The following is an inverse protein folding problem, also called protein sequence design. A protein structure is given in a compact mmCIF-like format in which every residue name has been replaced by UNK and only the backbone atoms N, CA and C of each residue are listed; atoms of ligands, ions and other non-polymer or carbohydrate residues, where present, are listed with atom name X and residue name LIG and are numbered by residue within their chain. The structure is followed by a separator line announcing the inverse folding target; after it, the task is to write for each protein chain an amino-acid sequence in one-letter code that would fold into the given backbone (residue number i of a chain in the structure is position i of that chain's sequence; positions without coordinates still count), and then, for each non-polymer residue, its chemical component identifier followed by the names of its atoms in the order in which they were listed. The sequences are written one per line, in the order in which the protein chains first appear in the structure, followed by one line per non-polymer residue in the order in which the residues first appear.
data_IF_183825399962
#
_entry.id   IF_183825399962
#
_cell.length_a   1.000
_cell.length_b   1.000
_cell.length_c   1.000
_cell.angle_alpha   90.00
_cell.angle_beta   90.00
_cell.angle_gamma   90.00
#
_symmetry.space_group_name_H-M   'P 1'
#
loop_
_entity.id
_entity.type
_entity.pdbx_description
1 polymer ?
#
# COMPACT_ATOMS: atom_id res chain seq x y z
N UNK A 1 21.85 27.81 -7.25
CA UNK A 1 23.29 27.36 -7.08
C UNK A 1 23.08 25.71 -6.81
N UNK A 2 23.39 25.18 -7.94
CA UNK A 2 23.39 23.33 -8.24
C UNK A 2 24.04 22.83 -6.62
N UNK A 3 23.62 21.59 -6.47
CA UNK A 3 24.14 20.79 -5.28
C UNK A 3 26.17 20.66 -6.02
N UNK A 4 26.08 20.76 -7.53
CA UNK A 4 27.53 20.37 -7.88
C UNK A 4 28.49 21.64 -7.35
N UNK A 5 27.70 22.97 -7.04
CA UNK A 5 28.53 23.93 -6.29
C UNK A 5 28.88 24.19 -4.84
N UNK A 6 28.21 23.10 -4.42
CA UNK A 6 28.46 22.53 -3.08
C UNK A 6 29.48 21.81 -2.34
N UNK A 7 30.38 21.21 -3.39
CA UNK A 7 31.38 20.41 -3.41
C UNK A 7 32.79 21.00 -4.47
N UNK A 8 32.85 22.46 -4.09
CA UNK A 8 33.91 23.43 -4.28
C UNK A 8 34.69 23.89 -2.67
N UNK A 9 35.57 22.59 -2.71
CA UNK A 9 36.47 23.68 -2.25
C UNK A 9 37.50 24.71 -2.90
N UNK A 10 37.49 26.05 -2.55
CA UNK A 10 38.13 27.41 -3.11
C UNK A 10 39.29 26.51 -2.13
N UNK A 11 40.32 25.41 -2.78
CA UNK A 11 41.60 25.66 -2.50
C UNK A 11 41.73 24.37 -3.64
N UNK A 12 43.30 24.96 -4.44
CA UNK A 12 43.61 23.63 -5.40
C UNK A 12 43.04 23.35 -6.42
N UNK A 13 43.62 23.43 -7.64
CA UNK A 13 42.91 23.20 -9.20
C UNK A 13 42.62 21.50 -9.37
N UNK A 14 42.32 20.65 -8.07
CA UNK A 14 42.22 19.19 -8.51
C UNK A 14 40.35 19.31 -8.72
N UNK A 15 39.61 18.40 -9.53
CA UNK A 15 38.10 18.36 -9.64
C UNK A 15 38.04 18.12 -8.74
N UNK A 16 36.83 18.48 -7.79
CA UNK A 16 35.98 18.15 -6.40
C UNK A 16 36.15 16.58 -6.13
N UNK A 17 36.94 16.00 -5.69
CA UNK A 17 37.18 14.28 -5.40
C UNK A 17 35.07 13.93 -4.59
N UNK A 18 34.74 13.23 -5.42
CA UNK A 18 33.38 12.92 -4.81
C UNK A 18 33.76 11.48 -4.52
N UNK A 19 33.31 11.33 -3.37
CA UNK A 19 33.40 10.01 -2.28
C UNK A 19 32.89 10.04 -1.40
N UNK A 20 32.31 8.86 -0.93
CA UNK A 20 31.10 8.65 0.24
C UNK A 20 30.98 9.46 1.08
N UNK A 21 32.27 9.94 1.85
CA UNK A 21 32.27 10.71 2.33
C UNK A 21 32.02 12.01 2.56
N UNK A 22 32.36 12.65 1.33
CA UNK A 22 32.12 13.85 0.83
C UNK A 22 30.30 14.20 0.45
N UNK A 23 29.60 12.78 0.07
CA UNK A 23 28.15 13.26 -0.13
C UNK A 23 27.60 13.08 1.15
N UNK A 24 28.21 11.94 1.73
CA UNK A 24 27.52 12.17 3.05
C UNK A 24 27.25 13.36 4.33
N UNK A 25 28.73 13.78 4.42
CA UNK A 25 28.77 15.27 5.36
C UNK A 25 28.17 16.10 4.32
N UNK A 26 27.91 16.15 2.84
CA UNK A 26 27.03 17.18 2.33
C UNK A 26 25.74 16.86 2.54
N UNK A 27 24.95 15.90 2.51
CA UNK A 27 23.85 15.61 2.59
C UNK A 27 23.09 15.61 4.44
N UNK A 28 24.21 15.21 5.14
CA UNK A 28 23.96 15.88 6.64
C UNK A 28 23.64 17.21 7.14
N UNK A 29 24.97 17.88 6.68
CA UNK A 29 24.96 19.46 6.39
C UNK A 29 23.43 19.80 6.24
N UNK A 30 22.79 19.24 4.79
CA UNK A 30 21.69 20.11 4.38
C UNK A 30 20.69 19.51 5.38
N UNK A 31 20.44 18.50 5.93
CA UNK A 31 19.39 17.83 6.62
C UNK A 31 19.18 18.68 7.76
N UNK A 32 20.50 18.61 8.72
CA UNK A 32 20.97 19.77 9.62
C UNK A 32 20.21 21.27 9.64
N UNK A 33 20.14 21.70 8.34
CA UNK A 33 19.67 23.29 7.97
C UNK A 33 18.32 23.07 7.78
N UNK A 34 17.52 21.52 7.67
CA UNK A 34 16.33 21.62 7.45
C UNK A 34 15.70 21.08 5.83
N UNK A 35 16.78 21.10 5.20
CA UNK A 35 16.53 20.86 3.58
C UNK A 35 16.93 19.21 3.31
N UNK A 36 15.46 18.69 3.18
CA UNK A 36 15.56 17.17 2.62
C UNK A 36 16.00 16.37 1.22
N UNK A 37 16.19 17.58 0.44
CA UNK A 37 15.75 17.69 -0.53
C UNK A 37 17.22 17.96 -1.62
N UNK A 38 18.10 17.07 -2.55
CA UNK A 38 19.40 17.18 -2.89
C UNK A 38 19.13 16.69 -4.25
N UNK A 39 20.24 17.53 -5.37
CA UNK A 39 20.33 17.25 -6.60
C UNK A 39 21.47 16.54 -6.80
N UNK A 40 22.45 15.09 -7.01
CA UNK A 40 23.53 14.86 -7.35
C UNK A 40 23.52 14.82 -8.63
N UNK A 41 24.44 16.11 -9.15
CA UNK A 41 25.22 16.26 -10.58
C UNK A 41 22.90 15.96 -11.81
N UNK A 42 23.20 16.36 -12.57
CA UNK A 42 21.87 16.39 -13.52
C UNK A 42 20.94 15.17 -13.54
N UNK A 43 21.23 13.90 -12.71
CA UNK A 43 20.20 12.72 -13.02
C UNK A 43 19.85 12.32 -11.85
N UNK A 44 20.24 12.55 -10.56
CA UNK A 44 19.94 12.10 -9.49
C UNK A 44 19.56 13.18 -8.48
N UNK A 45 18.29 11.87 -8.23
CA UNK A 45 17.81 13.33 -7.10
C UNK A 45 17.37 12.31 -5.62
N UNK A 46 17.95 13.18 -4.51
CA UNK A 46 18.28 12.48 -3.21
C UNK A 46 17.02 12.78 -2.61
N UNK A 47 16.09 12.09 -1.48
CA UNK A 47 15.42 12.58 -0.72
C UNK A 47 15.95 11.99 0.65
N UNK A 48 16.01 12.64 1.67
CA UNK A 48 16.36 11.90 2.60
C UNK A 48 15.51 12.26 4.13
N UNK A 49 14.71 11.43 4.48
CA UNK A 49 14.14 11.32 5.43
C UNK A 49 14.46 12.06 6.97
N UNK A 50 13.73 12.92 7.03
CA UNK A 50 14.10 14.02 8.23
C UNK A 50 13.76 13.38 9.57
N UNK A 51 12.94 12.14 9.94
CA UNK A 51 12.45 11.48 11.07
C UNK A 51 12.01 12.11 11.85
N UNK A 52 11.04 13.53 11.29
CA UNK A 52 10.43 13.83 12.27
C UNK A 52 9.26 14.51 11.66
N UNK A 53 8.55 15.24 12.23
CA UNK A 53 7.31 16.00 11.49
C UNK A 53 7.88 17.39 11.06
N UNK A 54 8.22 18.00 9.86
CA UNK A 54 8.72 18.92 9.21
C UNK A 54 6.95 20.01 8.91
N UNK A 55 7.31 21.13 9.11
CA UNK A 55 6.11 21.87 9.20
C UNK A 55 5.37 21.83 7.97
N UNK A 56 3.69 21.23 8.47
CA UNK A 56 2.71 20.72 7.49
C UNK A 56 3.07 20.38 6.44
N UNK A 57 3.74 19.05 5.67
CA UNK A 57 3.82 18.65 4.54
C UNK A 57 3.37 19.44 3.46
N UNK A 58 1.61 18.96 3.77
CA UNK A 58 0.73 18.89 2.88
C UNK A 58 0.74 20.40 2.65
N UNK A 59 0.84 21.72 3.87
CA UNK A 59 0.32 22.75 3.42
C UNK A 59 1.56 23.20 2.34
N UNK A 60 3.11 22.99 2.84
CA UNK A 60 4.34 23.11 1.88
C UNK A 60 4.09 22.53 0.85
N UNK A 61 3.77 21.86 0.20
CA UNK A 61 3.62 20.42 -0.93
C UNK A 61 2.53 21.54 -1.52
N UNK A 62 1.00 21.93 -0.84
CA UNK A 62 0.17 22.88 -1.74
C UNK A 62 0.42 24.10 -2.35
N UNK A 63 1.44 24.59 -1.21
CA UNK A 63 1.84 26.13 -1.75
C UNK A 63 2.99 25.96 -2.83
N UNK A 64 3.53 24.81 -3.12
CA UNK A 64 4.64 24.63 -3.57
C UNK A 64 4.11 24.08 -5.11
N UNK A 65 3.07 23.61 -4.88
CA UNK A 65 2.85 22.48 -5.93
C UNK A 65 1.82 24.15 -6.73
N UNK A 66 1.44 25.03 -6.05
CA UNK A 66 0.86 25.94 -6.97
C UNK A 66 2.09 27.04 -7.71
N UNK A 67 2.89 27.22 -6.87
CA UNK A 67 4.12 27.78 -7.19
C UNK A 67 4.53 27.40 -8.80
N UNK A 68 4.27 25.67 -8.73
CA UNK A 68 4.24 25.05 -10.07
C UNK A 68 3.35 25.01 -10.85
N UNK A 69 2.12 25.14 -10.05
CA UNK A 69 1.01 24.98 -11.62
C UNK A 69 1.16 26.15 -11.66
N UNK A 70 1.24 27.22 -11.54
CA UNK A 70 1.11 28.58 -12.19
C UNK A 70 2.36 28.92 -13.66
N UNK A 71 2.91 28.11 -13.35
CA UNK A 71 4.26 27.43 -14.86
C UNK A 71 3.78 26.81 -16.06
N UNK A 72 2.50 26.02 -15.62
CA UNK A 72 1.90 25.40 -16.88
C UNK A 72 0.76 26.06 -17.31
N UNK A 73 0.35 26.87 -17.39
CA UNK A 73 -0.38 28.25 -17.72
C UNK A 73 0.18 29.40 -18.17
N UNK A 74 1.11 29.69 -18.60
CA UNK A 74 2.40 30.23 -19.55
C UNK A 74 2.83 29.98 -20.49
N UNK A 75 2.73 30.05 -21.53
CA UNK A 75 3.35 29.78 -22.56
C UNK A 75 4.56 29.76 -22.84
N UNK A 76 5.06 28.95 -23.16
CA UNK A 76 6.41 28.37 -23.10
C UNK A 76 7.81 29.38 -23.85
N UNK A 77 7.32 30.74 -23.89
CA UNK A 77 7.84 31.46 -24.56
C UNK A 77 9.17 32.65 -23.85
N UNK A 78 9.10 32.21 -22.41
CA UNK A 78 10.46 33.05 -22.22
C UNK A 78 11.66 32.02 -21.19
N UNK A 79 12.81 31.08 -22.10
CA UNK A 79 13.52 30.89 -21.34
C UNK A 79 14.48 31.63 -20.12
N UNK A 80 14.17 32.77 -19.43
CA UNK A 80 14.42 33.60 -18.38
C UNK A 80 14.25 33.20 -17.07
N UNK A 81 15.00 33.10 -16.23
CA UNK A 81 14.31 33.66 -14.85
C UNK A 81 13.85 31.82 -14.08
N UNK A 82 14.00 30.99 -14.64
CA UNK A 82 13.69 29.11 -13.75
C UNK A 82 14.26 28.91 -13.02
N UNK A 83 15.40 29.66 -12.06
CA UNK A 83 15.81 28.88 -11.10
C UNK A 83 15.99 29.76 -9.98
N UNK A 84 14.62 30.21 -9.07
CA UNK A 84 14.29 30.83 -7.81
C UNK A 84 13.74 29.37 -7.07
N UNK A 85 13.36 28.37 -7.76
CA UNK A 85 12.56 27.27 -6.44
C UNK A 85 13.53 26.33 -5.96
N UNK A 86 13.77 25.97 -4.53
CA UNK A 86 14.77 25.23 -4.28
C UNK A 86 14.38 23.76 -4.65
N UNK A 87 15.90 23.37 -4.70
CA UNK A 87 16.14 21.79 -5.69
C UNK A 87 14.73 21.15 -4.33
N UNK A 88 13.44 20.37 -5.15
CA UNK A 88 12.55 19.64 -4.79
C UNK A 88 12.36 18.56 -6.10
N UNK A 89 11.40 17.29 -5.51
CA UNK A 89 11.08 16.65 -6.43
C UNK A 89 10.27 16.96 -7.29
N UNK A 90 8.97 17.89 -7.18
CA UNK A 90 7.96 18.66 -7.95
C UNK A 90 8.72 18.87 -9.47
N UNK A 91 10.00 19.90 -9.15
CA UNK A 91 10.57 20.52 -10.21
C UNK A 91 10.71 19.20 -11.10
N UNK A 92 11.28 18.00 -10.75
CA UNK A 92 11.30 16.99 -11.79
C UNK A 92 10.30 16.39 -12.48
N UNK A 93 9.48 16.46 -11.60
CA UNK A 93 7.81 15.97 -12.13
C UNK A 93 7.70 16.99 -13.35
N UNK A 94 7.52 18.50 -13.10
CA UNK A 94 7.19 18.96 -13.96
C UNK A 94 8.54 19.01 -15.48
N UNK A 95 9.61 18.87 -14.74
CA UNK A 95 10.55 18.85 -16.07
C UNK A 95 10.12 18.15 -16.94
N UNK A 96 10.00 16.82 -16.65
CA UNK A 96 9.07 15.33 -16.88
C UNK A 96 7.88 16.18 -17.99
N UNK A 97 6.77 16.28 -17.06
CA UNK A 97 5.71 17.12 -17.92
C UNK A 97 6.15 18.04 -18.91
N UNK A 98 6.78 19.11 -19.00
CA UNK A 98 7.39 19.97 -20.47
C UNK A 98 7.57 18.95 -21.56
N UNK A 99 8.63 18.19 -20.95
CA UNK A 99 9.18 16.85 -22.14
C UNK A 99 8.02 16.09 -22.99
N UNK A 100 7.11 16.01 -22.46
CA UNK A 100 5.40 15.38 -22.70
C UNK A 100 4.82 16.49 -23.60
N UNK A 101 4.69 17.36 -23.27
CA UNK A 101 3.80 18.39 -24.19
C UNK A 101 4.63 19.10 -24.84
N UNK A 102 5.89 19.09 -25.59
CA UNK A 102 6.91 19.04 -26.25
C UNK A 102 7.01 17.99 -27.31
N UNK A 103 6.39 16.81 -27.40
CA UNK A 103 6.34 15.70 -28.29
C UNK A 103 7.99 15.09 -28.31
N UNK A 104 8.53 15.66 -27.07
CA UNK A 104 9.52 14.73 -26.91
C UNK A 104 9.34 13.15 -26.22
N UNK A 105 9.15 12.06 -27.32
CA UNK A 105 8.87 10.84 -26.79
C UNK A 105 9.85 10.70 -25.55
N UNK A 106 9.34 10.63 -24.19
CA UNK A 106 9.44 10.03 -22.54
C UNK A 106 9.98 8.87 -23.02
N UNK A 107 10.52 8.29 -23.08
CA UNK A 107 11.03 6.72 -22.80
C UNK A 107 11.17 6.57 -21.16
N UNK A 108 10.05 5.83 -20.77
CA UNK A 108 9.56 5.70 -19.35
C UNK A 108 10.74 6.18 -17.95
N UNK A 109 10.65 7.16 -17.64
CA UNK A 109 11.53 7.59 -16.21
C UNK A 109 11.16 6.75 -15.49
N UNK A 110 11.86 5.49 -15.24
CA UNK A 110 11.95 4.32 -13.63
C UNK A 110 12.81 5.54 -12.53
N UNK A 111 11.35 5.88 -11.87
CA UNK A 111 11.62 6.15 -10.31
C UNK A 111 11.83 4.97 -9.52
N UNK A 112 12.94 4.64 -8.90
CA UNK A 112 13.19 3.37 -7.99
C UNK A 112 13.45 4.16 -6.86
N UNK A 113 12.53 3.82 -5.81
CA UNK A 113 12.61 4.13 -3.93
C UNK A 113 13.47 3.16 -3.61
N UNK A 114 14.16 3.33 -2.84
CA UNK A 114 14.48 2.64 -1.31
C UNK A 114 14.13 2.77 -0.28
N UNK A 115 12.99 2.00 0.51
CA UNK A 115 11.88 2.00 1.18
C UNK A 115 12.79 1.91 2.79
N UNK A 116 12.62 3.72 3.15
CA UNK A 116 12.42 3.91 4.63
C UNK A 116 12.08 5.33 4.65
N UNK A 117 11.27 5.87 3.50
CA UNK A 117 10.19 7.15 3.41
C UNK A 117 9.02 7.03 3.19
N UNK A 118 8.16 7.26 3.59
CA UNK A 118 6.62 7.55 2.97
C UNK A 118 6.08 7.61 2.41
N UNK A 119 5.16 7.15 1.50
CA UNK A 119 4.19 6.84 0.32
C UNK A 119 4.68 7.89 -0.21
N UNK A 120 4.31 9.18 0.08
CA UNK A 120 3.37 10.18 -0.47
C UNK A 120 4.35 10.90 -1.49
N UNK A 121 5.91 10.12 -1.61
CA UNK A 121 6.50 11.18 -2.66
C UNK A 121 6.62 10.29 -4.28
N UNK A 122 5.97 9.02 -4.05
CA UNK A 122 5.24 8.02 -4.54
C UNK A 122 3.92 8.53 -5.71
N UNK A 123 3.27 9.50 -5.18
CA UNK A 123 1.54 9.85 -5.04
C UNK A 123 2.27 11.22 -5.69
N UNK A 124 2.87 12.06 -5.31
CA UNK A 124 2.70 13.29 -5.11
C UNK A 124 2.54 13.86 -6.38
N UNK A 125 2.57 12.94 -7.72
CA UNK A 125 2.91 13.92 -8.75
C UNK A 125 1.19 13.98 -9.38
N UNK A 126 0.33 12.58 -9.21
CA UNK A 126 -0.76 12.83 -8.52
C UNK A 126 -1.44 14.00 -8.76
N UNK A 127 -1.33 14.18 -7.32
CA UNK A 127 -2.13 15.26 -6.75
C UNK A 127 -1.58 16.60 -7.31
N UNK A 128 -0.36 17.00 -7.47
CA UNK A 128 0.39 17.73 -8.41
C UNK A 128 -0.12 17.96 -10.02
N UNK A 129 -0.39 17.13 -10.95
CA UNK A 129 -1.19 17.71 -12.06
C UNK A 129 -2.67 17.40 -12.25
N UNK A 130 -3.36 17.16 -10.79
CA UNK A 130 -4.70 16.69 -10.96
C UNK A 130 -5.43 18.56 -9.77
N UNK A 131 -4.41 18.81 -9.13
CA UNK A 131 -5.05 20.11 -8.56
C UNK A 131 -5.43 21.13 -9.66
N UNK A 132 -5.28 21.45 -10.59
CA UNK A 132 -6.00 23.19 -11.61
C UNK A 132 -7.30 22.50 -12.06
N UNK A 133 -7.58 21.18 -12.18
CA UNK A 133 -9.22 20.77 -13.10
C UNK A 133 -9.91 19.86 -12.25
N UNK A 134 -10.89 20.45 -11.92
CA UNK A 134 -12.04 20.11 -11.30
C UNK A 134 -13.18 18.51 -12.09
N UNK A 135 -12.25 17.90 -12.91
CA UNK A 135 -12.51 16.63 -13.82
C UNK A 135 -12.70 15.58 -12.61
N UNK A 136 -14.22 14.91 -13.07
CA UNK A 136 -14.13 13.73 -11.88
C UNK A 136 -13.06 12.44 -12.23
N UNK A 137 -12.52 12.41 -13.48
CA UNK A 137 -11.10 12.08 -13.80
C UNK A 137 -9.80 12.01 -12.90
N UNK A 138 -9.95 13.21 -12.49
CA UNK A 138 -8.61 13.82 -11.89
C UNK A 138 -8.77 13.31 -10.32
N UNK A 139 -10.20 13.72 -9.85
CA UNK A 139 -10.38 13.27 -8.42
C UNK A 139 -10.35 11.78 -7.88
N UNK A 140 -11.02 10.94 -9.27
CA UNK A 140 -10.31 9.44 -8.96
C UNK A 140 -9.22 9.29 -9.21
N UNK A 141 -8.10 10.12 -10.33
CA UNK A 141 -6.82 9.68 -10.04
C UNK A 141 -6.28 10.44 -8.69
N UNK A 142 -6.62 11.24 -7.61
CA UNK A 142 -6.22 11.70 -6.89
C UNK A 142 -6.80 10.67 -5.65
N UNK A 143 -7.72 10.10 -5.52
CA UNK A 143 -7.81 9.45 -4.23
C UNK A 143 -7.46 7.35 -4.76
N UNK A 144 -6.65 7.39 -5.75
CA UNK A 144 -6.69 5.84 -6.10
C UNK A 144 -5.27 5.16 -4.97
N UNK A 145 -4.39 6.26 -4.77
CA UNK A 145 -3.16 5.54 -3.92
C UNK A 145 -4.02 6.07 -2.10
N UNK A 146 -5.05 6.60 -1.93
CA UNK A 146 -6.07 6.35 0.03
C UNK A 146 -6.25 4.91 -0.42
N UNK A 147 -6.84 5.13 -1.88
CA UNK A 147 -7.63 3.12 -2.06
C UNK A 147 -6.32 2.13 -1.59
N UNK A 148 -5.44 1.72 -2.39
CA UNK A 148 -4.30 0.94 -2.51
C UNK A 148 -3.63 0.54 -1.23
N UNK A 149 -2.95 1.78 -0.18
CA UNK A 149 -2.20 1.97 0.52
C UNK A 149 -2.90 0.94 1.46
N UNK A 150 -3.64 1.25 1.93
CA UNK A 150 -4.39 0.40 3.06
C UNK A 150 -3.95 -1.04 2.96
N UNK A 151 -4.08 -1.42 1.51
CA UNK A 151 -4.00 -2.96 0.65
C UNK A 151 -2.66 -3.79 1.11
N UNK A 152 -2.24 -2.38 0.23
CA UNK A 152 -0.33 -3.19 -0.06
C UNK A 152 0.42 -3.01 1.34
N UNK A 153 0.01 -1.77 2.33
CA UNK A 153 1.40 -1.62 3.02
C UNK A 153 1.03 -2.32 4.79
N UNK A 154 1.97 -2.98 5.15
CA UNK A 154 1.56 -3.87 6.64
C UNK A 154 2.46 -2.70 7.82
N UNK A 155 1.89 -2.74 8.68
CA UNK A 155 2.69 -2.46 10.21
C UNK A 155 3.49 -3.85 10.83
N UNK A 156 4.87 -3.50 10.74
CA UNK A 156 5.65 -4.56 11.42
C UNK A 156 5.61 -4.96 12.94
N UNK A 157 5.05 -6.04 12.86
CA UNK A 157 4.29 -7.03 14.52
C UNK A 157 5.42 -6.00 16.12
N UNK A 158 6.83 -5.84 15.62
CA UNK A 158 7.72 -6.38 16.50
C UNK A 158 7.88 -4.81 16.94
N UNK A 159 7.35 -3.35 16.44
CA UNK A 159 7.72 -2.21 17.04
C UNK A 159 7.04 -2.13 18.28
N UNK A 160 8.16 -1.53 19.59
CA UNK A 160 7.58 -0.96 20.30
C UNK A 160 7.42 0.26 19.72
N UNK A 161 6.00 0.64 20.83
CA UNK A 161 5.57 1.83 20.55
C UNK A 161 5.83 3.53 20.00
N UNK A 162 5.51 3.39 18.62
CA UNK A 162 6.10 4.75 18.50
C UNK A 162 7.27 4.87 17.17
N UNK A 163 8.16 3.69 16.80
CA UNK A 163 9.04 4.11 15.97
C UNK A 163 8.98 2.97 14.52
N UNK A 164 7.83 2.37 14.30
CA UNK A 164 8.28 1.79 13.22
C UNK A 164 7.34 2.62 11.87
N UNK A 165 7.96 3.05 10.90
CA UNK A 165 7.17 3.21 9.71
C UNK A 165 6.42 1.86 8.78
N UNK A 166 5.32 2.11 8.73
CA UNK A 166 4.25 1.23 7.41
C UNK A 166 5.63 0.71 6.48
N UNK A 167 5.56 -0.54 6.03
CA UNK A 167 6.25 -1.17 5.26
C UNK A 167 5.33 -1.59 3.83
N UNK A 168 5.68 -1.74 2.66
CA UNK A 168 4.89 -1.61 1.56
C UNK A 168 5.30 -3.45 1.19
N UNK A 169 3.79 -4.77 1.05
CA UNK A 169 3.95 -5.90 0.95
C UNK A 169 4.27 -5.84 -0.14
N UNK A 170 4.12 -4.70 -1.35
CA UNK A 170 4.23 -4.53 -2.90
C UNK A 170 4.73 -3.28 -3.42
N UNK A 171 5.73 -3.62 -4.53
CA UNK A 171 5.95 -2.47 -5.37
C UNK A 171 5.22 -1.94 -6.37
N UNK A 172 4.98 -0.71 -6.18
CA UNK A 172 3.83 0.34 -6.99
C UNK A 172 4.37 0.40 -8.08
N UNK A 173 3.89 0.71 -9.25
CA UNK A 173 4.43 1.14 -10.75
C UNK A 173 3.04 2.15 -10.92
N UNK A 174 3.25 3.32 -11.20
CA UNK A 174 2.17 3.92 -11.18
C UNK A 174 2.68 5.15 -12.94
N UNK A 175 1.49 5.12 -13.46
CA UNK A 175 1.50 5.43 -14.90
C UNK A 175 0.73 6.36 -15.30
N UNK A 176 1.05 7.79 -15.19
CA UNK A 176 0.07 8.73 -15.61
C UNK A 176 0.02 8.99 -17.23
N UNK A 177 -1.23 9.27 -18.32
CA UNK A 177 -1.60 8.95 -19.02
C UNK A 177 -1.70 10.61 -19.50
N UNK A 178 -1.33 11.25 -20.79
CA UNK A 178 -1.88 12.60 -20.67
C UNK A 178 -2.05 12.29 -22.15
N UNK A 179 -3.01 13.60 -22.80
CA UNK A 179 -3.56 13.54 -24.11
C UNK A 179 -2.70 14.60 -24.76
N UNK A 180 -2.66 14.30 -25.89
CA UNK A 180 -1.58 15.42 -27.19
C UNK A 180 -1.69 16.45 -26.92
N UNK A 181 -2.54 17.19 -26.34
CA UNK A 181 -2.92 18.90 -26.02
C UNK A 181 -1.73 18.89 -24.54
N UNK A 182 -1.54 17.77 -23.81
CA UNK A 182 -0.99 17.65 -22.36
C UNK A 182 -2.13 17.71 -21.12
N UNK A 183 -3.11 17.32 -21.77
CA UNK A 183 -4.06 17.17 -20.22
C UNK A 183 -3.97 16.06 -19.81
N UNK A 184 -4.17 15.90 -18.22
CA UNK A 184 -4.43 14.66 -17.86
C UNK A 184 -5.47 14.08 -18.16
N UNK A 185 -5.35 12.58 -18.72
CA UNK A 185 -6.65 12.02 -19.72
C UNK A 185 -7.11 10.45 -18.25
N UNK A 186 -5.91 9.74 -17.74
CA UNK A 186 -5.93 8.46 -17.13
C UNK A 186 -4.51 8.28 -16.19
N UNK A 187 -4.79 7.25 -15.51
CA UNK A 187 -3.98 6.58 -14.78
C UNK A 187 -4.01 5.39 -14.76
N UNK A 188 -2.96 4.26 -15.15
CA UNK A 188 -2.65 3.08 -14.15
C UNK A 188 -1.71 2.61 -13.59
N UNK A 189 -2.01 1.71 -12.08
CA UNK A 189 -1.57 0.89 -11.26
C UNK A 189 -1.18 -0.36 -11.34
N UNK A 190 0.15 -0.72 -11.06
CA UNK A 190 0.41 -2.03 -11.14
C UNK A 190 0.84 -2.22 -10.13
N UNK A 191 0.72 -3.67 -9.60
CA UNK A 191 1.02 -4.08 -8.12
C UNK A 191 2.11 -5.21 -8.70
N UNK A 192 3.24 -5.16 -7.52
CA UNK A 192 3.94 -6.38 -8.20
C UNK A 192 4.60 -6.92 -6.72
N UNK A 193 4.14 -8.37 -6.13
CA UNK A 193 4.47 -8.45 -4.86
C UNK A 193 6.30 -8.07 -5.17
N UNK A 194 6.62 -8.24 -3.60
CA UNK A 194 8.24 -7.92 -3.19
C UNK A 194 8.16 -9.70 -2.96
N UNK A 195 9.36 -10.16 -3.26
CA UNK A 195 9.52 -11.81 -2.78
C UNK A 195 10.59 -11.35 -1.60
N UNK A 196 10.41 -12.00 -0.46
CA UNK A 196 11.13 -12.38 0.55
C UNK A 196 10.81 -10.94 2.07
N UNK A 197 9.83 -10.59 1.60
CA UNK A 197 8.81 -9.82 2.63
C UNK A 197 8.03 -10.93 3.67
N UNK A 198 8.85 -11.26 5.04
CA UNK A 198 7.57 -12.43 5.86
C UNK A 198 6.44 -12.19 5.70
N UNK A 199 5.86 -13.39 5.34
CA UNK A 199 4.29 -13.23 5.61
C UNK A 199 3.43 -13.31 6.86
N UNK A 200 4.24 -12.79 8.17
CA UNK A 200 4.08 -12.43 8.82
C UNK A 200 3.51 -10.89 9.55
N UNK A 201 3.04 -10.48 8.45
CA UNK A 201 2.61 -8.77 8.76
C UNK A 201 1.19 -9.27 8.30
N UNK A 202 0.05 -8.82 8.25
CA UNK A 202 -1.19 -7.94 8.30
C UNK A 202 -1.10 -6.74 7.67
N UNK A 203 -1.70 -7.00 5.83
CA UNK A 203 -2.12 -5.57 5.36
C UNK A 203 -2.90 -4.43 6.65
N UNK A 204 -2.87 -3.18 6.46
CA UNK A 204 -3.36 -2.46 7.41
C UNK A 204 -4.96 -2.19 7.10
N UNK A 205 -5.61 -2.86 5.62
CA UNK A 205 -7.06 -2.84 5.96
C UNK A 205 -7.81 -3.46 6.86
N UNK A 206 -6.77 -4.75 7.28
CA UNK A 206 -7.62 -5.51 7.67
C UNK A 206 -7.58 -4.63 9.63
N UNK A 207 -6.88 -4.05 10.42
CA UNK A 207 -6.56 -3.42 11.09
C UNK A 207 -7.90 -2.13 11.76
N UNK A 208 -7.65 -1.62 10.25
CA UNK A 208 -9.41 -0.30 9.81
C UNK A 208 -10.78 -1.09 9.47
N UNK A 209 -10.40 -2.39 9.03
CA UNK A 209 -12.08 -3.00 8.75
C UNK A 209 -12.31 -3.77 10.15
N UNK A 210 -11.25 -3.93 10.96
CA UNK A 210 -11.93 -4.24 12.53
C UNK A 210 -12.03 -2.94 13.42
N UNK A 211 -11.34 -2.16 13.26
CA UNK A 211 -11.77 -0.91 13.41
C UNK A 211 -12.99 -0.62 13.65
N UNK A 212 -13.88 -0.83 12.26
CA UNK A 212 -15.31 -0.39 11.40
C UNK A 212 -15.94 -1.06 12.67
N UNK A 213 -15.70 -2.65 12.53
CA UNK A 213 -16.82 -3.98 13.02
C UNK A 213 -17.33 -3.47 14.80
N UNK A 214 -16.22 -1.86 14.87
CA UNK A 214 -16.44 -2.25 16.44
C UNK A 214 -18.07 -1.25 16.60
N UNK A 215 -17.93 -0.66 15.54
CA UNK A 215 -19.45 0.29 15.36
C UNK A 215 -20.75 -0.22 14.99
N UNK A 216 -21.76 -1.52 15.84
CA UNK A 216 -22.51 -2.20 15.43
C UNK A 216 -22.61 -2.97 13.88
N UNK A 217 -21.83 -2.78 13.39
CA UNK A 217 -21.63 -3.98 11.54
C UNK A 217 -21.15 -5.34 12.48
N UNK A 218 -21.14 -6.07 13.47
CA UNK A 218 -20.29 -7.37 13.91
C UNK A 218 -21.36 -8.31 13.35
N UNK A 219 -22.90 -8.17 13.22
CA UNK A 219 -23.79 -8.84 12.73
C UNK A 219 -24.23 -9.45 11.56
N UNK A 220 -23.84 -8.58 11.09
CA UNK A 220 -23.79 -8.71 9.44
C UNK A 220 -23.08 -9.33 9.31
N UNK A 221 -21.88 -9.27 9.76
CA UNK A 221 -20.76 -10.43 8.77
C UNK A 221 -20.41 -11.32 9.88
N UNK A 222 -20.99 -11.74 10.89
CA UNK A 222 -21.30 -13.15 11.79
C UNK A 222 -20.34 -12.82 12.72
N UNK A 223 -19.76 -12.19 13.42
CA UNK A 223 -18.61 -11.57 14.15
C UNK A 223 -19.19 -11.53 15.75
N UNK A 224 -18.47 -12.61 16.91
CA UNK A 224 -19.21 -12.45 17.84
C UNK A 224 -18.54 -10.96 18.87
N UNK A 225 -19.38 -10.76 20.07
CA UNK A 225 -18.69 -9.61 20.78
C UNK A 225 -17.16 -9.80 21.46
N UNK A 226 -16.86 -11.30 21.42
CA UNK A 226 -15.68 -11.53 22.07
C UNK A 226 -14.52 -12.26 21.31
N UNK A 227 -15.31 -12.45 19.75
CA UNK A 227 -14.39 -13.19 18.77
C UNK A 227 -12.52 -12.40 18.78
N UNK A 228 -11.46 -13.71 18.95
CA UNK A 228 -10.06 -12.90 18.38
C UNK A 228 -9.92 -13.89 17.35
N UNK A 229 -8.63 -12.64 16.30
CA UNK A 229 -8.91 -12.98 14.93
C UNK A 229 -6.99 -13.18 14.98
N UNK A 230 -6.74 -14.66 14.79
CA UNK A 230 -5.45 -14.88 14.24
C UNK A 230 -5.02 -14.58 12.91
N UNK A 231 -5.02 -13.72 12.01
CA UNK A 231 -4.37 -13.55 10.70
C UNK A 231 -3.51 -13.58 10.53
N UNK A 232 -2.55 -14.78 10.84
CA UNK A 232 -1.13 -14.88 10.62
C UNK A 232 -1.27 -16.67 10.21
N UNK A 233 -0.48 -16.86 8.82
CA UNK A 233 -0.01 -17.89 8.66
C UNK A 233 0.82 -18.60 9.49
N UNK A 234 0.57 -20.17 9.55
CA UNK A 234 1.57 -21.02 9.99
C UNK A 234 2.78 -20.96 10.74
N UNK A 235 3.12 -21.22 11.60
CA UNK A 235 4.26 -21.73 11.60
C UNK A 235 5.00 -21.66 13.27
N UNK A 236 5.40 -20.09 14.03
CA UNK A 236 5.54 -19.75 14.94
C UNK A 236 5.09 -19.00 15.57
N UNK A 237 4.32 -19.89 17.20
CA UNK A 237 4.46 -19.08 18.13
C UNK A 237 4.47 -17.25 18.89
N UNK A 238 3.35 -17.21 18.84
CA UNK A 238 3.24 -15.34 19.34
C UNK A 238 1.38 -15.24 18.89
N UNK A 239 0.86 -15.76 19.86
CA UNK A 239 -0.76 -14.75 19.93
C UNK A 239 -0.81 -13.29 20.14
N UNK A 240 -1.28 -12.71 19.53
CA UNK A 240 -1.49 -11.35 19.73
C UNK A 240 -2.97 -11.13 19.34
N UNK A 241 -3.85 -11.72 20.48
CA UNK A 241 -5.35 -11.58 20.33
C UNK A 241 -5.97 -10.08 20.37
N UNK A 242 -6.45 -10.28 19.66
CA UNK A 242 -7.99 -8.75 19.27
C UNK A 242 -7.74 -7.97 20.18
N UNK A 243 -7.77 -8.59 21.35
CA UNK A 243 -7.91 -7.46 22.75
C UNK A 243 -6.62 -6.81 23.10
N UNK A 244 -5.60 -6.83 22.08
CA UNK A 244 -4.57 -5.72 22.63
C UNK A 244 -4.26 -4.84 21.10
N UNK A 245 -5.15 -5.06 20.00
CA UNK A 245 -4.86 -4.42 18.63
C UNK A 245 -5.84 -3.29 18.90
N UNK A 246 -7.19 -3.53 19.64
CA UNK A 246 -8.34 -2.68 19.60
C UNK A 246 -7.90 -1.30 20.44
N UNK A 247 -7.63 -1.78 21.43
CA UNK A 247 -7.49 -0.64 22.55
C UNK A 247 -6.49 0.09 22.46
N UNK A 248 -5.46 0.49 21.33
CA UNK A 248 -4.25 1.47 20.95
C UNK A 248 -4.62 2.45 19.96
N UNK A 249 -5.77 2.62 18.93
CA UNK A 249 -5.64 3.39 18.04
C UNK A 249 -6.80 3.65 17.48
N UNK A 250 -8.37 3.13 17.90
CA UNK A 250 -9.52 3.18 17.86
C UNK A 250 -10.20 4.19 17.33
N UNK A 251 -9.96 5.34 17.72
CA UNK A 251 -10.18 6.49 17.05
C UNK A 251 -9.61 7.05 15.63
N UNK A 252 -8.24 6.71 15.70
CA UNK A 252 -7.47 7.13 14.42
C UNK A 252 -7.88 6.41 13.16
N UNK A 253 -7.65 5.10 13.35
CA UNK A 253 -8.60 3.99 12.72
C UNK A 253 -9.72 4.35 12.17
N UNK A 254 -10.42 4.87 12.96
CA UNK A 254 -11.70 4.67 12.93
C UNK A 254 -12.35 6.07 11.63
N UNK A 255 -11.28 6.92 11.53
CA UNK A 255 -11.11 8.14 11.18
C UNK A 255 -11.29 7.89 9.89
N UNK A 256 -9.60 7.28 9.79
CA UNK A 256 -8.85 6.56 8.17
C UNK A 256 -10.25 5.52 7.72
N UNK A 257 -10.65 4.67 8.27
CA UNK A 257 -11.51 3.99 7.66
C UNK A 257 -12.18 4.73 6.92
N UNK A 258 -13.18 5.55 7.63
CA UNK A 258 -14.29 6.49 6.93
C UNK A 258 -13.35 7.24 6.18
N UNK A 259 -12.50 8.15 6.34
CA UNK A 259 -11.51 8.36 4.92
C UNK A 259 -11.81 7.27 3.86
N UNK A 260 -11.78 5.67 4.16
CA UNK A 260 -10.65 4.96 2.93
C UNK A 260 -12.97 4.79 2.06
N UNK A 261 -13.99 5.10 2.72
CA UNK A 261 -14.71 4.85 2.61
C UNK A 261 -15.47 6.19 1.52
N UNK A 262 -15.53 7.19 1.88
CA UNK A 262 -15.04 8.24 1.06
C UNK A 262 -14.45 8.35 -0.02
N UNK A 263 -12.89 7.89 0.02
CA UNK A 263 -12.21 7.65 -1.21
C UNK A 263 -12.76 6.73 -2.19
N UNK A 264 -12.72 5.59 -1.99
CA UNK A 264 -13.64 4.46 -2.05
C UNK A 264 -15.17 4.82 -3.25
N UNK A 265 -15.97 5.38 -2.05
CA UNK A 265 -16.98 6.09 -3.18
C UNK A 265 -16.92 7.48 -4.18
N UNK A 266 -15.94 7.75 -3.98
CA UNK A 266 -15.49 8.97 -4.97
C UNK A 266 -14.68 8.66 -5.89
N UNK A 267 -14.08 7.28 -6.14
CA UNK A 267 -13.63 6.30 -6.95
C UNK A 267 -14.63 5.80 -7.73
N UNK A 268 -15.62 5.52 -7.63
CA UNK A 268 -17.13 5.24 -8.05
C UNK A 268 -17.42 3.63 -7.66
N UNK A 269 -17.17 3.42 -6.29
CA UNK A 269 -17.33 1.99 -5.69
C UNK A 269 -18.77 2.32 -5.11
N UNK A 270 -19.80 1.27 -5.25
CA UNK A 270 -21.39 2.08 -4.69
C UNK A 270 -21.10 0.46 -3.52
N UNK A 271 -22.34 0.89 -3.17
CA UNK A 271 -22.67 0.27 -1.76
C UNK A 271 -22.33 -1.59 -2.04
N UNK A 272 -23.10 -2.11 -2.86
CA UNK A 272 -22.81 -3.49 -3.18
C UNK A 272 -21.30 -3.84 -3.54
N UNK A 273 -20.32 -3.15 -4.01
CA UNK A 273 -19.17 -3.13 -4.32
C UNK A 273 -18.45 -3.41 -2.82
N UNK A 274 -19.28 -2.42 -1.83
CA UNK A 274 -18.24 -1.95 -0.57
C UNK A 274 -18.91 -3.87 0.18
N UNK A 275 -20.47 -3.80 0.19
CA UNK A 275 -20.53 -5.38 1.10
C UNK A 275 -19.61 -6.39 0.33
N UNK A 276 -19.08 -6.22 -1.06
CA UNK A 276 -18.40 -7.48 -1.54
C UNK A 276 -16.98 -7.58 -0.89
N UNK A 277 -16.35 -6.01 -1.15
CA UNK A 277 -15.21 -6.15 -0.30
C UNK A 277 -15.26 -6.69 0.70
N UNK A 278 -15.95 -6.60 1.94
CA UNK A 278 -16.13 -6.41 3.13
C UNK A 278 -16.65 -7.72 3.27
N UNK A 279 -17.18 -8.87 2.93
CA UNK A 279 -17.86 -10.03 2.85
C UNK A 279 -16.34 -10.90 2.32
N UNK A 280 -15.00 -10.04 1.73
CA UNK A 280 -14.16 -10.87 1.44
C UNK A 280 -13.43 -10.71 2.67
N UNK A 281 -12.86 -9.32 3.21
CA UNK A 281 -12.63 -8.75 4.35
C UNK A 281 -12.66 -10.06 5.36
N UNK A 282 -13.84 -10.41 5.95
CA UNK A 282 -14.57 -11.23 6.64
C UNK A 282 -14.60 -12.33 6.73
N UNK A 283 -14.65 -12.67 5.38
CA UNK A 283 -14.01 -14.18 4.84
C UNK A 283 -12.63 -14.58 5.71
N UNK A 284 -12.05 -13.97 4.96
CA UNK A 284 -10.36 -13.97 5.29
C UNK A 284 -10.38 -14.37 7.06
N UNK A 285 -10.64 -13.33 7.25
CA UNK A 285 -11.08 -13.50 8.95
C UNK A 285 -10.98 -14.42 9.76
N UNK A 286 -12.55 -15.15 9.33
CA UNK A 286 -12.94 -16.10 9.48
C UNK A 286 -12.43 -17.24 9.06
N UNK A 287 -12.05 -17.43 8.47
CA UNK A 287 -10.98 -18.35 7.82
C UNK A 287 -9.56 -18.91 8.73
N UNK A 288 -8.92 -17.78 8.89
CA UNK A 288 -7.86 -17.42 9.96
C UNK A 288 -8.10 -17.68 11.58
N UNK A 289 -9.10 -18.47 11.68
CA UNK A 289 -9.68 -18.72 12.98
C UNK A 289 -9.76 -20.18 12.76
N UNK A 290 -9.93 -20.88 11.60
CA UNK A 290 -10.15 -21.95 11.67
C UNK A 290 -9.17 -22.93 12.18
N UNK A 291 -8.83 -23.81 13.03
CA UNK A 291 -8.35 -24.87 13.59
C UNK A 291 -8.47 -26.35 13.53
N UNK A 292 -7.64 -26.90 12.71
CA UNK A 292 -7.70 -28.34 12.11
C UNK A 292 -6.89 -29.05 13.37
N UNK A 293 -7.59 -30.12 13.67
CA UNK A 293 -7.28 -31.19 14.72
C UNK A 293 -7.14 -32.80 14.12
N UNK A 294 -6.17 -33.58 14.90
CA UNK A 294 -6.17 -35.11 14.41
C UNK A 294 -6.90 -35.53 15.71
N UNK A 295 -7.83 -36.41 15.79
CA UNK A 295 -8.26 -37.49 16.59
C UNK A 295 -7.95 -39.15 15.98
N UNK A 296 -8.18 -40.04 17.26
CA UNK A 296 -7.24 -41.09 16.56
C UNK A 296 -8.09 -42.00 15.93
N UNK A 297 -9.47 -41.70 15.23
CA UNK A 297 -10.07 -42.34 13.97
C UNK A 297 -10.17 -41.30 12.94
N UNK A 298 -10.17 -40.01 12.99
CA UNK A 298 -9.86 -39.15 11.65
C UNK A 298 -8.79 -38.41 11.63
N UNK A 299 -7.87 -38.36 10.59
CA UNK A 299 -6.84 -37.59 10.29
C UNK A 299 -6.68 -36.42 10.29
N UNK A 300 -7.37 -35.46 10.09
CA UNK A 300 -8.28 -34.07 9.73
C UNK A 300 -9.69 -33.80 10.31
N UNK A 301 -9.97 -32.98 10.89
CA UNK A 301 -11.15 -32.49 11.04
C UNK A 301 -11.61 -30.71 11.92
N UNK A 302 -11.97 -30.34 11.54
CA UNK A 302 -12.12 -28.86 11.76
C UNK A 302 -12.63 -28.63 13.29
N UNK A 303 -11.63 -27.97 14.50
CA UNK A 303 -12.34 -28.05 15.92
C UNK A 303 -13.33 -26.95 15.85
N UNK A 304 -14.72 -27.42 16.74
CA UNK A 304 -15.61 -27.00 17.25
C UNK A 304 -16.40 -26.42 15.56
N UNK A 305 -16.70 -27.31 14.42
CA UNK A 305 -17.10 -27.15 13.42
C UNK A 305 -18.39 -25.99 12.97
N UNK A 306 -19.30 -26.28 14.52
CA UNK A 306 -20.76 -25.59 13.61
C UNK A 306 -20.43 -24.05 14.46
N UNK A 307 -19.49 -23.83 15.07
CA UNK A 307 -19.27 -22.39 15.63
C UNK A 307 -17.75 -21.78 14.55
N UNK A 308 -17.51 -22.30 13.68
CA UNK A 308 -16.35 -21.76 12.56
C UNK A 308 -16.93 -21.79 11.61
N UNK A 309 -17.72 -22.71 10.81
CA UNK A 309 -18.08 -22.42 9.91
C UNK A 309 -19.53 -22.17 9.47
N UNK A 310 -19.82 -22.17 9.98
CA UNK A 310 -21.58 -21.63 10.34
C UNK A 310 -21.62 -20.10 9.33
N UNK A 311 -20.11 -19.09 10.31
CA UNK A 311 -20.36 -17.50 9.49
C UNK A 311 -19.92 -17.42 8.12
N UNK A 312 -18.61 -19.05 8.18
CA UNK A 312 -18.04 -18.95 6.89
C UNK A 312 -19.27 -19.18 5.49
N UNK A 313 -20.04 -20.13 6.04
CA UNK A 313 -20.95 -20.87 5.02
C UNK A 313 -22.15 -19.45 4.70
N UNK A 314 -22.65 -18.76 5.54
CA UNK A 314 -23.06 -17.73 5.46
C UNK A 314 -22.80 -16.58 4.69
N UNK A 315 -21.24 -16.43 4.41
CA UNK A 315 -20.81 -15.23 3.64
C UNK A 315 -20.43 -15.85 2.27
N UNK A 316 -19.95 -17.12 2.06
CA UNK A 316 -19.82 -17.89 1.31
C UNK A 316 -21.21 -18.23 -0.08
N UNK A 317 -21.98 -18.58 1.03
CA UNK A 317 -23.46 -18.89 0.32
C UNK A 317 -23.24 -20.15 0.18
N UNK A 318 -22.30 -21.11 0.89
CA UNK A 318 -22.42 -22.41 0.88
C UNK A 318 -22.65 -23.30 2.24
N UNK A 319 -23.37 -24.89 2.06
CA UNK A 319 -23.18 -25.46 3.24
C UNK A 319 -22.68 -25.62 3.67
N UNK A 320 -22.08 -25.59 4.88
CA UNK A 320 -20.88 -25.79 6.08
C UNK A 320 -20.32 -27.33 5.94
N UNK A 321 -21.38 -28.63 5.82
CA UNK A 321 -20.95 -29.59 5.22
C UNK A 321 -19.68 -29.86 4.15
N UNK A 322 -20.09 -29.47 3.13
CA UNK A 322 -19.80 -28.72 1.99
C UNK A 322 -18.54 -28.32 1.99
N UNK A 323 -18.36 -27.12 2.64
CA UNK A 323 -17.11 -26.39 3.00
C UNK A 323 -16.28 -26.99 3.74
N UNK A 324 -16.71 -27.84 4.67
CA UNK A 324 -16.04 -28.70 5.32
C UNK A 324 -14.89 -29.81 4.52
N UNK A 325 -15.34 -30.57 3.71
CA UNK A 325 -14.67 -31.18 2.50
C UNK A 325 -14.35 -30.60 1.93
N UNK A 326 -14.08 -29.82 1.71
CA UNK A 326 -13.52 -28.80 0.39
C UNK A 326 -11.93 -28.31 1.03
N UNK A 327 -12.23 -28.35 2.42
CA UNK A 327 -11.29 -28.19 3.07
C UNK A 327 -10.13 -28.83 3.74
N UNK A 328 -10.74 -30.09 4.12
CA UNK A 328 -10.43 -31.02 4.25
C UNK A 328 -10.49 -32.35 3.54
N UNK A 329 -10.86 -32.29 2.53
CA UNK A 329 -10.04 -33.32 1.79
C UNK A 329 -9.86 -32.80 0.12
N UNK A 330 -9.02 -33.92 -0.08
CA UNK A 330 -8.67 -33.38 -1.76
C UNK A 330 -9.16 -34.94 -3.02
N UNK A 331 -9.82 -34.60 -3.43
CA UNK A 331 -10.44 -35.06 -4.78
C UNK A 331 -9.12 -35.15 -5.89
N UNK A 332 -9.00 -36.42 -5.84
CA UNK A 332 -7.85 -37.29 -6.91
C UNK A 332 -8.79 -37.86 -8.36
N UNK A 333 -8.56 -36.99 -9.17
CA UNK A 333 -9.23 -38.20 -10.62
C UNK A 333 -8.00 -39.07 -10.72
N UNK A 334 -8.96 -40.33 -11.26
CA UNK A 334 -8.05 -41.78 -11.27
C UNK A 334 -7.91 -41.86 -12.88
N UNK A 335 -8.34 -40.92 -13.64
CA UNK A 335 -8.27 -41.15 -15.18
C UNK A 335 -8.36 -39.56 -15.47
N UNK A 336 -8.55 -39.36 -16.72
CA UNK A 336 -8.75 -37.76 -17.48
C UNK A 336 -10.31 -37.66 -17.46
N UNK A 337 -10.99 -38.13 -16.93
CA UNK A 337 -12.40 -38.22 -16.81
C UNK A 337 -13.06 -38.07 -15.28
N UNK A 338 -13.55 -36.82 -15.13
CA UNK A 338 -14.00 -36.70 -13.59
C UNK A 338 -14.82 -37.71 -13.03
N UNK A 339 -15.47 -38.30 -13.90
CA UNK A 339 -16.20 -40.13 -13.70
C UNK A 339 -15.50 -40.46 -12.56
N UNK A 340 -14.41 -40.88 -11.98
CA UNK A 340 -13.67 -41.46 -11.35
C UNK A 340 -12.91 -40.63 -10.31
N UNK A 341 -13.26 -40.06 -9.52
CA UNK A 341 -12.72 -39.51 -8.36
C UNK A 341 -12.37 -40.29 -7.05
N UNK A 342 -11.76 -40.11 -6.13
CA UNK A 342 -11.40 -40.62 -4.90
C UNK A 342 -11.29 -39.52 -4.07
N UNK A 343 -11.96 -38.99 -3.02
CA UNK A 343 -11.43 -38.05 -1.83
C UNK A 343 -10.57 -38.84 -0.77
N UNK A 344 -9.62 -38.00 -0.87
CA UNK A 344 -8.52 -38.24 0.17
C UNK A 344 -8.69 -37.24 1.40
N UNK A 345 -8.83 -37.63 2.53
CA UNK A 345 -8.41 -36.88 3.94
C UNK A 345 -7.16 -36.25 4.36
N UNK A 346 -7.08 -35.09 4.09
CA UNK A 346 -5.52 -34.33 4.29
C UNK A 346 -5.15 -34.39 5.32
N UNK A 347 -3.96 -34.32 5.89
CA UNK A 347 -3.30 -33.97 7.02
C UNK A 347 -3.62 -32.34 7.81
N UNK A 348 -3.62 -32.60 8.60
CA UNK A 348 -4.03 -31.11 9.49
C UNK A 348 -3.03 -30.14 9.33
N UNK A 349 -1.53 -30.19 8.71
CA UNK A 349 -0.79 -29.39 8.09
C UNK A 349 -1.10 -28.86 6.82
N UNK A 350 -1.52 -29.97 5.83
CA UNK A 350 -1.69 -30.04 4.41
C UNK A 350 -3.34 -28.72 4.82
N UNK A 351 -4.15 -29.36 5.30
CA UNK A 351 -5.48 -28.50 5.60
C UNK A 351 -5.29 -27.24 5.94
N UNK A 352 -4.44 -26.88 7.07
CA UNK A 352 -3.75 -25.61 7.03
C UNK A 352 -3.35 -24.69 5.86
N UNK A 353 -2.49 -25.71 4.88
CA UNK A 353 -2.01 -24.80 3.92
C UNK A 353 -2.76 -24.89 2.88
N UNK A 354 -4.48 -25.30 3.32
CA UNK A 354 -5.15 -25.22 1.73
C UNK A 354 -6.15 -24.12 2.11
N UNK A 355 -6.43 -23.70 3.23
CA UNK A 355 -6.96 -22.82 4.14
C UNK A 355 -5.98 -21.67 3.95
N UNK A 356 -4.94 -21.52 4.15
CA UNK A 356 -3.73 -20.70 3.80
C UNK A 356 -3.75 -20.47 2.55
N UNK A 357 -3.38 -21.21 1.54
CA UNK A 357 -3.71 -20.71 0.05
C UNK A 357 -4.71 -20.51 -0.55
N UNK A 358 -6.23 -20.25 -0.38
CA UNK A 358 -7.42 -20.13 -0.23
C UNK A 358 -7.46 -18.39 0.18
N UNK A 359 -6.80 -17.94 1.54
CA UNK A 359 -7.11 -16.86 2.03
C UNK A 359 -5.94 -16.38 1.29
N UNK A 360 -5.02 -16.25 0.66
CA UNK A 360 -3.99 -15.69 -0.43
C UNK A 360 -4.46 -16.25 -1.63
N UNK A 361 -5.28 -16.36 -2.33
CA UNK A 361 -5.78 -15.92 -3.53
C UNK A 361 -6.74 -15.08 -3.71
N UNK A 362 -7.79 -15.00 -2.22
CA UNK A 362 -8.60 -13.77 -1.82
C UNK A 362 -7.95 -12.48 -1.45
#
# INVERSE_FOLDING_TARGET
MNAVAAVSNEADGSAPVVNTASITSTLAGRLSKGITHTCIGSRIYVSVNPGRDMENREAVSRRRANVFTGRLEMEPSSEGEWNSSAEHFLQIVENAYVHVVQGKKIKGRVWQWQINDPPEHSYAPCRHFSAPTSSKTLSRIQVIHCIVEPFVNARPRTSKAGSSSPFSLFGTSFELQFSSKGSLVGAKTVLVPVPGLSNESTPTVFDLFLAFLLQDQRTAFHFAQNQHFELTHSTLVGASSFAKRVNRNDEANKATFKALLKDLAEFGFKQRHLDELFTVLAVILHLSNLVFIESSDVPCHIKDPEASLIPLSRLFDINPTNLQEILVNRFIPESDTVANSYSVILSVTEAAHRRDALMHAM
#
